data_IF_067371292272
#
_entry.id   IF_067371292272
#
_cell.length_a   1.000
_cell.length_b   1.000
_cell.length_c   1.000
_cell.angle_alpha   90.00
_cell.angle_beta   90.00
_cell.angle_gamma   90.00
#
_symmetry.space_group_name_H-M   'P 1'
#
loop_
_entity.id
_entity.type
_entity.pdbx_description
1 polymer ?
#
# COMPACT_ATOMS: atom_id res chain seq x y z
N UNK A 1 -3.57 4.78 -18.58
CA UNK A 1 -3.65 5.83 -17.02
C UNK A 1 -2.77 6.51 -16.22
N UNK A 2 -2.37 7.38 -16.31
CA UNK A 2 -1.07 7.73 -15.39
C UNK A 2 -1.62 7.98 -13.95
N UNK A 3 -0.87 7.27 -13.38
CA UNK A 3 -0.99 7.40 -11.79
C UNK A 3 -0.03 8.67 -11.15
N UNK A 4 -0.73 9.12 -9.80
CA UNK A 4 0.13 10.32 -8.96
C UNK A 4 1.03 9.30 -7.65
N UNK A 5 2.20 8.78 -8.17
CA UNK A 5 2.55 7.76 -7.08
C UNK A 5 3.12 8.77 -5.29
N UNK A 6 3.13 8.43 -4.60
CA UNK A 6 3.36 9.59 -3.49
C UNK A 6 3.86 8.47 -2.35
N UNK A 7 4.82 8.92 -2.00
CA UNK A 7 5.62 7.76 -0.67
C UNK A 7 5.83 8.83 0.21
N UNK A 8 5.23 8.70 1.48
CA UNK A 8 5.02 8.86 2.60
C UNK A 8 5.09 8.17 3.84
N UNK A 9 5.96 8.44 4.96
CA UNK A 9 6.41 7.91 6.24
C UNK A 9 5.14 7.91 7.10
N UNK A 10 4.65 7.34 7.83
CA UNK A 10 3.41 7.62 8.95
C UNK A 10 3.26 8.48 8.98
N UNK A 11 4.09 9.01 9.82
CA UNK A 11 3.80 10.82 10.56
C UNK A 11 3.56 12.06 9.26
N UNK A 12 3.65 11.48 7.75
CA UNK A 12 3.27 12.21 7.14
C UNK A 12 1.83 11.80 6.52
N UNK A 13 1.25 10.99 7.05
CA UNK A 13 0.36 10.25 6.26
C UNK A 13 -1.12 11.68 6.87
N UNK A 14 -1.79 12.40 5.98
CA UNK A 14 -3.10 12.89 6.57
C UNK A 14 -4.38 11.51 7.00
N UNK A 15 -4.94 11.94 8.19
CA UNK A 15 -6.02 11.22 8.64
C UNK A 15 -6.85 10.33 7.37
N UNK A 16 -7.35 11.14 6.12
CA UNK A 16 -7.76 10.95 5.01
C UNK A 16 -7.14 9.77 3.91
N UNK A 17 -5.96 10.06 4.01
CA UNK A 17 -5.06 9.46 3.03
C UNK A 17 -4.88 8.15 3.90
N UNK A 18 -4.53 8.36 5.15
CA UNK A 18 -4.46 6.55 6.07
C UNK A 18 -6.10 6.31 5.92
N UNK A 19 -6.58 6.90 6.11
CA UNK A 19 -8.78 6.22 5.83
C UNK A 19 -8.29 5.19 4.43
N UNK A 20 -8.16 6.02 3.39
CA UNK A 20 -8.14 5.32 2.64
C UNK A 20 -7.24 4.11 2.38
N UNK A 21 -6.45 4.16 2.45
CA UNK A 21 -5.43 2.88 2.90
C UNK A 21 -6.03 1.98 3.66
N UNK A 22 -6.44 2.08 4.75
CA UNK A 22 -6.35 1.03 5.32
C UNK A 22 -8.14 0.62 4.43
N UNK A 23 -9.38 1.18 4.33
CA UNK A 23 -10.26 1.05 3.36
C UNK A 23 -9.86 0.20 2.13
N UNK A 24 -8.97 0.29 1.51
CA UNK A 24 -8.54 -0.66 0.76
C UNK A 24 -8.03 -1.90 0.99
N UNK A 25 -7.16 -2.11 2.17
CA UNK A 25 -6.55 -2.89 2.59
C UNK A 25 -7.37 -3.61 3.56
N UNK A 26 -8.76 -3.47 4.00
CA UNK A 26 -9.77 -4.36 4.17
C UNK A 26 -10.51 -4.81 3.30
N UNK A 27 -10.87 -4.11 2.14
CA UNK A 27 -11.68 -4.50 1.15
C UNK A 27 -10.86 -5.72 0.44
N UNK A 28 -9.57 -5.49 0.10
CA UNK A 28 -9.27 -7.06 -0.54
C UNK A 28 -8.40 -8.05 0.34
N UNK A 29 -7.70 -7.65 1.30
CA UNK A 29 -7.60 -8.85 2.20
C UNK A 29 -8.14 -9.40 3.01
N UNK A 30 -9.36 -8.78 4.15
CA UNK A 30 -9.95 -9.47 5.08
C UNK A 30 -11.32 -8.91 3.87
N UNK A 31 -11.82 -8.52 3.14
CA UNK A 31 -13.48 -8.89 2.75
C UNK A 31 -13.31 -9.44 1.58
N UNK A 32 -12.60 -9.26 0.44
CA UNK A 32 -12.77 -10.38 -0.70
C UNK A 32 -12.19 -11.75 -0.50
N UNK A 33 -10.90 -11.68 0.23
CA UNK A 33 -10.43 -12.82 0.43
C UNK A 33 -11.09 -13.75 1.55
N UNK A 34 -12.12 -13.26 2.24
CA UNK A 34 -12.37 -13.56 3.07
C UNK A 34 -11.40 -14.28 4.23
N UNK A 35 -10.82 -13.68 4.65
CA UNK A 35 -10.17 -13.99 5.29
C UNK A 35 -10.21 -12.93 6.81
N UNK A 36 -10.60 -13.52 7.97
CA UNK A 36 -10.66 -12.68 9.69
C UNK A 36 -9.28 -12.74 9.75
N UNK A 37 -8.76 -11.93 9.89
CA UNK A 37 -7.21 -11.61 10.79
C UNK A 37 -7.15 -9.70 11.02
N UNK A 38 -6.39 -9.57 11.76
CA UNK A 38 -6.23 -8.37 12.06
C UNK A 38 -5.38 -7.60 11.13
N UNK A 39 -5.27 -7.04 9.97
CA UNK A 39 -4.26 -5.91 8.87
C UNK A 39 -3.96 -4.95 9.73
N UNK A 40 -4.31 -3.97 10.32
CA UNK A 40 -3.57 -3.30 11.66
C UNK A 40 -3.03 -4.14 12.99
N UNK A 41 -1.75 -4.34 12.06
CA UNK A 41 -0.48 -5.15 13.34
C UNK A 41 0.76 -4.78 13.93
N UNK A 42 0.47 -3.29 14.15
CA UNK A 42 0.84 -2.64 14.71
C UNK A 42 2.70 -2.18 13.97
N UNK A 43 2.81 -2.23 13.07
CA UNK A 43 4.23 -2.09 12.12
C UNK A 43 3.88 -0.85 11.11
N UNK A 44 2.72 -0.54 11.53
CA UNK A 44 2.23 0.84 10.17
C UNK A 44 3.26 2.32 10.49
N UNK A 45 2.99 2.41 11.59
CA UNK A 45 3.45 3.54 12.19
C UNK A 45 5.32 3.99 12.07
N UNK A 46 5.91 2.57 12.02
CA UNK A 46 7.45 2.28 10.92
C UNK A 46 7.78 2.36 10.15
N UNK A 47 6.41 1.80 9.20
CA UNK A 47 6.79 1.63 7.65
C UNK A 47 6.44 3.17 7.09
N UNK A 48 6.90 3.09 4.97
CA UNK A 48 6.81 3.74 4.40
C UNK A 48 5.72 3.32 4.08
N UNK A 49 4.43 4.38 3.28
CA UNK A 49 4.04 3.84 2.76
C UNK A 49 3.80 4.49 1.17
N UNK A 50 3.79 3.88 0.05
CA UNK A 50 3.77 3.54 -1.39
C UNK A 50 2.04 3.65 -1.76
N UNK A 51 1.47 5.25 -2.16
CA UNK A 51 0.23 5.17 -2.39
C UNK A 51 0.14 5.71 -4.19
N UNK A 52 -0.64 4.82 -5.19
CA UNK A 52 -1.07 5.25 -6.15
C UNK A 52 -2.15 5.72 -6.23
N UNK A 53 -2.50 7.00 -6.47
CA UNK A 53 -3.47 7.96 -6.79
C UNK A 53 -4.60 8.28 -8.56
N UNK A 54 -5.63 8.32 -8.16
CA UNK A 54 -6.13 8.98 -9.60
C UNK A 54 -7.50 9.33 -9.37
N UNK A 55 -7.13 10.51 -9.91
CA UNK A 55 -8.64 11.69 -9.37
C UNK A 55 -8.77 11.58 -8.03
N UNK A 56 -7.79 11.48 -6.91
CA UNK A 56 -8.45 11.40 -5.35
C UNK A 56 -8.70 9.93 -5.16
N UNK A 57 -8.39 9.22 -5.89
CA UNK A 57 -8.82 7.79 -5.79
C UNK A 57 -7.74 6.93 -5.32
N UNK A 58 -7.57 6.14 -4.72
CA UNK A 58 -6.28 5.18 -4.11
C UNK A 58 -6.67 3.97 -4.79
N UNK A 59 -6.40 3.87 -5.69
CA UNK A 59 -5.83 2.91 -6.64
C UNK A 59 -5.13 1.77 -6.60
N UNK A 60 -3.96 2.14 -5.83
CA UNK A 60 -3.06 0.88 -5.71
C UNK A 60 -1.99 1.47 -4.58
N UNK A 61 -1.53 0.48 -3.46
CA UNK A 61 -0.67 0.62 -2.58
C UNK A 61 0.25 -0.68 -2.06
N UNK A 62 1.51 -0.15 -1.73
CA UNK A 62 2.25 -1.04 -1.14
C UNK A 62 2.83 -0.52 0.24
N UNK A 63 2.91 -1.06 1.39
CA UNK A 63 3.66 -1.23 2.77
C UNK A 63 5.66 -1.53 2.47
N UNK A 64 5.94 -0.71 2.30
CA UNK A 64 7.40 -0.65 1.94
C UNK A 64 7.80 -0.67 3.93
N UNK A 65 8.61 -1.94 4.56
CA UNK A 65 9.06 -2.48 5.75
C UNK A 65 10.62 -1.87 6.07
N UNK A 66 11.13 -1.33 6.62
CA UNK A 66 12.56 -0.33 6.57
C UNK A 66 13.34 -2.13 6.89
N UNK A 67 14.80 -2.27 6.91
CA UNK A 67 15.26 -3.36 7.73
C UNK A 67 15.28 -3.21 9.54
N UNK A 68 14.77 -4.22 10.00
CA UNK A 68 14.49 -4.67 11.33
C UNK A 68 13.22 -4.66 11.50
N UNK A 69 12.74 -4.76 11.16
CA UNK A 69 10.92 -4.33 11.67
C UNK A 69 10.36 -5.71 11.38
N UNK A 70 10.06 -6.47 10.32
CA UNK A 70 9.86 -8.32 10.13
C UNK A 70 11.14 -8.73 9.79
N UNK A 71 11.87 -7.93 9.30
CA UNK A 71 13.46 -9.18 8.46
C UNK A 71 13.82 -8.11 9.02
N UNK A 72 15.34 -8.67 8.81
CA UNK A 72 17.00 -7.80 9.00
C UNK A 72 17.41 -7.26 7.98
N UNK A 73 16.25 -7.77 6.41
CA UNK A 73 16.54 -6.71 4.82
C UNK A 73 15.36 -6.52 5.12
N UNK A 74 15.45 -5.08 4.10
CA UNK A 74 13.83 -4.47 3.64
C UNK A 74 13.26 -4.95 2.99
N UNK A 75 11.86 -5.18 3.08
CA UNK A 75 10.92 -6.05 2.67
C UNK A 75 9.64 -4.93 1.92
N UNK A 76 9.11 -5.95 1.02
CA UNK A 76 7.67 -5.23 0.72
C UNK A 76 6.63 -5.88 1.29
N UNK A 77 5.27 -5.12 1.19
CA UNK A 77 4.41 -6.06 2.16
C UNK A 77 2.75 -5.22 1.78
N UNK A 78 1.51 -5.65 2.08
CA UNK A 78 0.69 -5.44 1.91
C UNK A 78 0.25 -4.90 0.62
N UNK A 79 0.88 -5.35 -0.61
CA UNK A 79 0.77 -5.59 -2.21
C UNK A 79 -0.38 -5.49 -2.20
N UNK A 80 -1.36 -4.08 -2.65
CA UNK A 80 -2.72 -3.95 -3.08
C UNK A 80 -3.04 -3.50 -3.73
N UNK A 81 -3.83 -3.48 -5.30
CA UNK A 81 -4.40 -2.51 -6.62
C UNK A 81 -5.62 -3.04 -6.12
N UNK A 82 -6.32 -2.03 -6.29
CA UNK A 82 -8.36 -1.71 -6.15
C UNK A 82 -8.86 -2.93 -6.89
N UNK A 83 -9.95 -3.63 -6.61
CA UNK A 83 -10.68 -4.12 -7.77
C UNK A 83 -11.20 -3.36 -9.04
N UNK A 84 -11.32 -2.73 -9.03
CA UNK A 84 -12.07 -1.50 -10.03
C UNK A 84 -10.78 -1.21 -10.94
N UNK A 85 -9.56 -1.46 -11.15
CA UNK A 85 -8.48 -1.07 -11.91
C UNK A 85 -7.48 -2.41 -11.80
N UNK A 86 -8.11 -3.20 -11.92
CA UNK A 86 -7.53 -5.04 -12.34
C UNK A 86 -7.29 -4.63 -13.39
N UNK A 87 -6.13 -5.37 -14.26
CA UNK A 87 -6.16 -5.87 -16.14
C UNK A 87 -5.86 -4.17 -16.46
N UNK A 88 -5.97 -3.19 -15.57
CA UNK A 88 -5.03 -1.73 -16.59
C UNK A 88 -3.85 -1.82 -16.25
N UNK A 89 -2.66 -2.27 -15.75
CA UNK A 89 -1.59 -2.24 -15.34
C UNK A 89 -1.16 -1.63 -14.26
N UNK A 90 -2.31 -1.36 -13.85
CA UNK A 90 -1.71 -0.24 -12.17
C UNK A 90 -1.21 -1.37 -11.52
N UNK A 91 -0.84 -2.87 -11.14
CA UNK A 91 -0.07 -3.91 -10.53
C UNK A 91 1.43 -3.83 -10.84
N UNK A 92 1.38 -3.93 -12.15
CA UNK A 92 2.86 -3.62 -12.59
C UNK A 92 3.35 -2.62 -12.39
N UNK A 93 2.68 -1.40 -12.83
CA UNK A 93 3.25 0.06 -11.90
C UNK A 93 3.66 0.11 -10.01
N UNK A 94 3.00 -0.38 -9.81
CA UNK A 94 3.02 -0.59 -8.34
C UNK A 94 4.12 -1.23 -8.02
N UNK A 95 4.40 -2.43 -8.49
CA UNK A 95 5.72 -3.10 -7.82
C UNK A 95 7.12 -2.52 -8.79
N UNK A 96 7.07 -2.02 -9.85
CA UNK A 96 8.18 -1.08 -10.33
C UNK A 96 8.04 -0.13 -9.41
N UNK A 97 6.92 1.03 -9.09
CA UNK A 97 7.66 1.70 -8.18
C UNK A 97 8.11 1.31 -6.85
N UNK A 98 7.47 -0.07 -6.25
CA UNK A 98 8.08 -0.48 -4.98
C UNK A 98 9.01 -0.90 -5.00
N UNK A 99 9.78 -1.61 -6.04
CA UNK A 99 11.05 -2.03 -5.65
C UNK A 99 12.13 -0.89 -5.96
N UNK A 100 11.90 0.36 -6.69
CA UNK A 100 12.67 1.63 -6.98
C UNK A 100 12.75 1.87 -5.77
N UNK A 101 11.58 2.68 -5.38
CA UNK A 101 11.74 2.72 -3.37
C UNK A 101 12.47 2.24 -2.72
N UNK A 102 12.12 0.82 -2.49
CA UNK A 102 13.22 0.06 -1.68
C UNK A 102 14.50 -0.04 -1.84
N UNK A 103 15.01 0.19 -3.03
CA UNK A 103 16.57 0.03 -3.67
C UNK A 103 16.98 1.24 -2.81
#
# INVERSE_FOLDING_TARGET
>A
MPLHWVLKSFSELTAAELYAIMQLRNEVFVVEQNCVYQDADGKDAHCWHLAGWNDGKLVAYTRLLPPGISYTEASIGRVVTSPAYRGTGAGRQLMQESIVHTL
#
